data_IF_431625351438
#
_entry.id   IF_431625351438
#
_cell.length_a   1.000
_cell.length_b   1.000
_cell.length_c   1.000
_cell.angle_alpha   90.00
_cell.angle_beta   90.00
_cell.angle_gamma   90.00
#
_symmetry.space_group_name_H-M   'P 1'
#
loop_
_entity.id
_entity.type
_entity.pdbx_description
1 polymer ?
#
# COMPACT_ATOMS: atom_id res chain seq x y z
N UNK A 1 -28.78 -51.88 19.50
CA UNK A 1 -30.41 -50.57 19.03
C UNK A 1 -31.11 -50.55 19.88
N UNK A 2 -30.89 -51.29 21.17
CA UNK A 2 -32.08 -51.02 21.93
C UNK A 2 -31.75 -49.71 22.86
N UNK A 3 -30.87 -49.33 23.02
CA UNK A 3 -30.88 -48.32 24.32
C UNK A 3 -30.89 -47.25 23.32
N UNK A 4 -31.08 -46.71 22.25
CA UNK A 4 -31.33 -45.52 21.28
C UNK A 4 -32.57 -46.04 20.93
N UNK A 5 -33.64 -46.82 20.71
CA UNK A 5 -35.10 -46.98 20.60
C UNK A 5 -35.95 -47.23 21.91
N UNK A 6 -35.31 -47.50 23.02
CA UNK A 6 -36.25 -46.74 24.42
C UNK A 6 -35.98 -45.21 24.66
N UNK A 7 -35.32 -44.68 24.22
CA UNK A 7 -34.86 -43.04 24.69
C UNK A 7 -35.62 -42.20 23.58
N UNK A 8 -35.90 -42.91 22.47
CA UNK A 8 -36.88 -42.26 21.50
C UNK A 8 -38.05 -42.71 21.70
N UNK A 9 -38.43 -43.32 22.32
CA UNK A 9 -40.02 -43.73 22.83
C UNK A 9 -40.15 -42.99 24.38
N UNK A 10 -39.45 -42.12 24.84
CA UNK A 10 -39.40 -41.61 25.79
C UNK A 10 -39.75 -40.03 25.39
N UNK A 11 -39.55 -39.57 24.20
CA UNK A 11 -40.02 -38.72 23.28
C UNK A 11 -41.28 -38.68 22.46
N UNK A 12 -42.31 -39.98 22.55
CA UNK A 12 -43.25 -39.78 21.99
C UNK A 12 -44.70 -39.20 22.80
N UNK A 13 -44.71 -38.00 22.53
CA UNK A 13 -45.64 -37.34 23.66
C UNK A 13 -47.23 -37.58 23.84
N UNK A 14 -47.66 -38.29 22.65
CA UNK A 14 -49.02 -38.99 22.47
C UNK A 14 -49.07 -40.12 23.09
N UNK A 15 -50.28 -40.47 23.64
CA UNK A 15 -51.11 -41.36 23.93
C UNK A 15 -51.31 -42.44 23.44
N UNK A 16 -50.83 -44.08 23.02
CA UNK A 16 -51.32 -45.07 22.82
C UNK A 16 -52.45 -45.58 22.62
N UNK A 17 -53.28 -45.44 21.16
CA UNK A 17 -54.17 -45.97 20.83
C UNK A 17 -54.27 -47.45 21.12
N UNK A 18 -55.53 -48.56 21.62
CA UNK A 18 -55.67 -49.93 21.70
C UNK A 18 -55.15 -50.19 20.66
N UNK A 19 -54.71 -51.29 20.09
CA UNK A 19 -54.36 -52.13 19.09
C UNK A 19 -55.62 -52.66 18.21
N UNK A 20 -56.74 -52.59 18.33
CA UNK A 20 -57.96 -52.94 18.23
C UNK A 20 -58.65 -51.75 16.63
N UNK A 21 -58.15 -50.97 17.17
CA UNK A 21 -58.71 -49.73 16.57
C UNK A 21 -58.09 -49.39 14.97
N UNK A 22 -56.89 -50.22 14.75
CA UNK A 22 -56.65 -49.56 13.19
C UNK A 22 -55.66 -51.40 13.12
N UNK A 23 -56.05 -51.40 11.32
CA UNK A 23 -55.48 -52.17 10.53
C UNK A 23 -54.42 -51.89 9.95
N UNK A 24 -53.67 -52.27 10.11
CA UNK A 24 -52.06 -52.72 9.54
C UNK A 24 -51.91 -53.67 8.23
N UNK A 25 -51.83 -52.55 7.37
CA UNK A 25 -52.17 -52.60 5.83
C UNK A 25 -50.68 -52.93 5.25
N UNK A 26 -50.00 -53.70 4.63
CA UNK A 26 -48.76 -53.58 4.17
C UNK A 26 -48.44 -52.88 3.02
N UNK A 27 -49.20 -52.21 1.76
CA UNK A 27 -49.48 -51.52 1.12
C UNK A 27 -49.07 -49.86 2.00
N UNK A 28 -50.01 -50.36 3.32
CA UNK A 28 -49.77 -48.51 3.90
C UNK A 28 -48.13 -47.96 5.05
N UNK A 29 -47.72 -49.34 4.89
CA UNK A 29 -45.76 -49.02 5.21
C UNK A 29 -45.74 -49.38 4.95
N UNK A 30 -45.26 -49.50 3.15
CA UNK A 30 -44.36 -49.41 2.27
C UNK A 30 -44.64 -47.78 1.37
N UNK A 31 -45.57 -47.27 1.72
CA UNK A 31 -46.24 -45.83 1.41
C UNK A 31 -45.29 -44.94 2.48
N UNK A 32 -45.63 -45.23 3.51
CA UNK A 32 -45.34 -44.47 4.55
C UNK A 32 -43.72 -44.82 4.17
N UNK A 33 -42.81 -45.47 4.17
CA UNK A 33 -41.13 -46.06 4.03
C UNK A 33 -41.04 -45.05 3.17
N UNK A 34 -41.71 -45.23 1.69
CA UNK A 34 -41.63 -44.57 0.67
C UNK A 34 -41.50 -42.90 0.70
N UNK A 35 -42.53 -42.46 1.51
CA UNK A 35 -42.69 -41.09 1.63
C UNK A 35 -41.82 -40.42 2.94
N UNK A 36 -41.07 -41.23 4.05
CA UNK A 36 -40.33 -40.93 4.41
C UNK A 36 -39.01 -40.62 3.97
N UNK A 37 -38.88 -41.66 3.22
CA UNK A 37 -37.52 -41.53 2.69
C UNK A 37 -37.36 -40.08 1.44
N UNK A 38 -38.35 -39.67 0.84
CA UNK A 38 -38.81 -38.77 -0.14
C UNK A 38 -38.52 -37.75 0.70
N UNK A 39 -39.06 -36.89 1.79
CA UNK A 39 -39.30 -36.35 2.52
C UNK A 39 -37.86 -36.00 3.14
N UNK A 40 -37.03 -36.85 3.63
CA UNK A 40 -35.66 -36.71 4.27
C UNK A 40 -34.64 -36.62 3.12
N UNK A 41 -34.87 -37.00 1.60
CA UNK A 41 -34.08 -36.36 0.60
C UNK A 41 -34.32 -35.30 0.34
N UNK A 42 -35.54 -34.15 0.14
CA UNK A 42 -35.83 -33.21 0.06
C UNK A 42 -35.89 -32.37 1.09
N UNK A 43 -35.86 -32.83 2.33
CA UNK A 43 -35.06 -32.31 3.65
C UNK A 43 -33.51 -31.55 3.64
N UNK A 44 -32.61 -32.72 3.16
CA UNK A 44 -31.31 -32.81 2.94
C UNK A 44 -30.68 -32.06 1.29
N UNK A 45 -32.40 -31.79 0.53
CA UNK A 45 -31.62 -31.04 -0.53
C UNK A 45 -31.70 -29.40 -0.30
N UNK A 46 -32.97 -29.10 0.39
CA UNK A 46 -33.15 -28.23 1.29
C UNK A 46 -32.22 -27.87 1.71
N UNK A 47 -31.63 -28.20 2.92
CA UNK A 47 -30.87 -27.95 3.83
C UNK A 47 -29.71 -27.14 3.21
N UNK A 48 -29.13 -28.02 1.83
CA UNK A 48 -28.07 -28.07 1.24
C UNK A 48 -27.86 -26.54 0.23
N UNK A 49 -29.08 -26.46 -0.17
CA UNK A 49 -29.17 -25.12 -0.63
C UNK A 49 -29.05 -24.00 0.04
N UNK A 50 -29.79 -24.02 1.32
CA UNK A 50 -29.87 -22.94 2.55
C UNK A 50 -28.18 -22.91 3.01
N UNK A 51 -27.44 -24.22 2.92
CA UNK A 51 -26.53 -23.52 3.49
C UNK A 51 -25.53 -23.15 1.96
N UNK A 52 -25.64 -23.12 0.87
CA UNK A 52 -24.73 -22.96 0.00
C UNK A 52 -25.41 -21.10 0.12
N UNK A 53 -24.36 -20.29 -0.30
CA UNK A 53 -24.14 -19.05 -0.20
C UNK A 53 -24.29 -18.53 -1.67
N UNK A 54 -24.97 -18.06 -1.90
CA UNK A 54 -24.86 -17.34 -3.32
C UNK A 54 -24.84 -15.72 -2.98
N UNK A 55 -23.25 -15.53 -3.86
CA UNK A 55 -22.87 -13.86 -4.07
C UNK A 55 -23.89 -12.98 -5.16
N UNK A 56 -24.47 -12.15 -4.78
CA UNK A 56 -25.00 -11.11 -5.59
C UNK A 56 -24.57 -9.77 -6.07
N UNK A 57 -24.32 -9.52 -6.88
CA UNK A 57 -23.46 -7.79 -7.71
C UNK A 57 -24.57 -6.85 -7.72
N UNK A 58 -24.84 -5.73 -6.83
CA UNK A 58 -25.56 -5.14 -7.35
C UNK A 58 -24.94 -3.69 -7.52
N UNK A 59 -25.49 -2.65 -8.45
CA UNK A 59 -24.92 -1.70 -8.85
C UNK A 59 -25.61 -0.57 -7.94
N UNK A 60 -24.87 0.16 -6.87
CA UNK A 60 -25.70 1.51 -5.96
C UNK A 60 -24.68 2.63 -5.93
N UNK A 61 -25.37 3.63 -6.16
CA UNK A 61 -24.60 4.68 -5.80
C UNK A 61 -23.85 5.34 -4.87
N UNK A 62 -22.78 5.09 -5.04
CA UNK A 62 -21.90 5.63 -4.11
C UNK A 62 -22.28 6.68 -3.17
N UNK A 63 -22.83 6.97 -1.64
CA UNK A 63 -22.95 8.44 -1.20
C UNK A 63 -22.07 9.02 -0.56
N UNK A 64 -20.91 7.97 0.10
CA UNK A 64 -19.68 8.22 0.77
C UNK A 64 -19.10 9.87 0.08
N UNK A 65 -19.30 10.36 0.97
CA UNK A 65 -18.30 11.80 0.95
C UNK A 65 -17.53 12.46 2.31
N UNK A 66 -16.29 12.49 1.17
CA UNK A 66 -14.95 12.51 1.84
C UNK A 66 -14.42 11.60 2.89
N UNK A 67 -14.49 10.28 1.92
CA UNK A 67 -13.81 8.80 2.53
C UNK A 67 -12.52 9.25 2.23
N UNK A 68 -11.53 8.69 2.41
CA UNK A 68 -10.21 8.05 1.69
C UNK A 68 -10.58 6.80 1.79
N UNK A 69 -9.20 6.10 0.59
CA UNK A 69 -9.10 5.28 0.29
C UNK A 69 -7.55 4.69 0.26
N UNK A 70 -7.33 3.53 0.67
CA UNK A 70 -5.75 3.20 0.94
C UNK A 70 -5.68 2.76 -1.17
N UNK A 71 -4.43 3.28 -0.80
CA UNK A 71 -3.52 2.42 -2.75
C UNK A 71 -2.84 1.44 -2.08
N UNK A 72 -2.54 0.63 -2.04
CA UNK A 72 -1.32 -0.18 -1.95
C UNK A 72 -0.96 -1.02 -3.19
N UNK A 73 0.66 -0.72 -3.12
CA UNK A 73 1.30 -0.55 -3.89
C UNK A 73 2.39 -1.75 -3.53
N UNK A 74 3.11 -2.51 -4.63
CA UNK A 74 4.55 -3.18 -4.47
C UNK A 74 5.05 -3.40 -6.01
N UNK A 75 5.91 -2.36 -6.28
CA UNK A 75 6.72 -2.07 -7.30
C UNK A 75 8.32 -1.74 -7.19
N UNK A 76 9.14 -2.45 -8.50
CA UNK A 76 9.69 -3.11 -8.02
C UNK A 76 11.36 -1.94 -9.47
N UNK A 77 11.63 -1.19 -9.13
CA UNK A 77 12.22 -0.67 -10.08
C UNK A 77 14.13 -1.48 -10.25
N UNK A 78 14.36 -2.52 -11.37
CA UNK A 78 15.94 -2.59 -10.90
C UNK A 78 17.10 -2.01 -11.31
N UNK A 79 16.71 -1.03 -11.80
CA UNK A 79 17.81 0.05 -12.77
C UNK A 79 17.88 1.63 -11.93
N UNK A 80 16.83 1.48 -10.74
CA UNK A 80 17.04 2.78 -10.78
C UNK A 80 17.19 2.83 -8.59
N UNK A 81 17.94 3.45 -8.53
CA UNK A 81 18.27 3.56 -7.09
C UNK A 81 17.35 3.74 -5.73
N UNK A 82 17.27 3.20 -4.16
CA UNK A 82 16.23 3.97 -3.62
C UNK A 82 16.31 4.92 -3.17
N UNK A 83 17.85 5.86 -3.05
CA UNK A 83 18.37 7.23 -2.15
C UNK A 83 17.22 8.09 -3.17
N UNK A 84 17.26 8.33 -4.52
CA UNK A 84 17.06 9.35 -5.12
C UNK A 84 15.58 8.88 -5.75
N UNK A 85 14.69 7.43 -6.15
CA UNK A 85 12.86 7.45 -5.24
C UNK A 85 12.14 7.78 -5.06
N UNK A 86 11.25 8.88 -5.30
CA UNK A 86 10.30 9.78 -4.68
C UNK A 86 8.88 9.38 -5.09
N UNK A 87 7.76 9.19 -4.18
CA UNK A 87 6.58 8.33 -4.40
C UNK A 87 5.76 10.05 -4.24
N UNK A 88 5.07 10.70 -5.19
CA UNK A 88 4.17 11.72 -4.76
C UNK A 88 2.82 11.45 -5.16
N UNK A 89 1.81 12.33 -4.73
CA UNK A 89 0.46 11.95 -4.95
C UNK A 89 -0.10 13.39 -4.84
N UNK A 90 -1.24 13.49 -6.26
CA UNK A 90 -2.21 14.95 -6.44
C UNK A 90 -3.43 14.86 -6.63
N UNK A 91 -4.35 15.30 -5.97
CA UNK A 91 -5.85 15.00 -6.42
C UNK A 91 -5.88 16.12 -6.88
N UNK A 92 -7.19 16.15 -8.04
CA UNK A 92 -8.14 17.27 -7.87
C UNK A 92 -8.57 18.76 -7.80
N UNK A 93 -8.67 18.31 -6.19
CA UNK A 93 -8.82 19.26 -5.01
C UNK A 93 -7.67 19.94 -4.90
N UNK A 94 -6.39 19.75 -5.36
CA UNK A 94 -4.98 20.02 -4.70
C UNK A 94 -4.22 19.65 -3.83
N UNK A 95 -4.93 18.64 -3.13
CA UNK A 95 -4.35 18.48 -1.91
C UNK A 95 -3.09 17.65 -2.84
N UNK A 96 -2.21 17.64 -2.41
CA UNK A 96 -0.64 16.88 -2.33
C UNK A 96 0.68 16.33 -1.35
N UNK A 97 0.68 15.20 -1.60
CA UNK A 97 1.45 13.74 -0.53
C UNK A 97 2.34 14.24 -1.21
N UNK A 98 3.70 14.86 -0.96
CA UNK A 98 4.77 14.94 -1.98
C UNK A 98 5.61 14.24 -0.91
N UNK A 99 6.69 13.37 -1.42
CA UNK A 99 7.35 12.64 -1.04
C UNK A 99 6.98 11.57 0.53
N UNK A 100 5.69 11.04 0.25
CA UNK A 100 4.83 9.98 1.32
C UNK A 100 6.62 9.30 1.80
N UNK A 101 6.77 9.17 2.82
CA UNK A 101 7.67 8.71 3.94
C UNK A 101 7.00 7.72 4.61
N UNK A 102 5.77 7.82 5.43
CA UNK A 102 5.06 7.07 6.33
C UNK A 102 4.79 6.28 5.80
N UNK A 103 4.24 4.70 6.54
CA UNK A 103 3.82 3.62 5.86
C UNK A 103 4.82 3.05 4.28
N UNK A 104 5.66 3.64 4.16
CA UNK A 104 6.59 3.00 2.41
C UNK A 104 7.54 2.79 3.16
N UNK A 105 8.62 1.34 2.67
CA UNK A 105 9.04 0.69 2.92
C UNK A 105 10.14 0.45 1.29
N UNK A 106 11.58 1.07 1.71
CA UNK A 106 12.06 0.88 0.19
C UNK A 106 13.24 0.01 0.71
N UNK A 107 12.95 -0.97 -0.45
CA UNK A 107 14.59 -2.07 -0.12
C UNK A 107 15.33 -1.80 -1.43
N UNK A 108 16.66 -1.78 -0.76
CA UNK A 108 17.68 -2.14 -2.60
C UNK A 108 18.12 -2.75 -2.58
N UNK A 109 18.09 -3.09 -3.97
CA UNK A 109 18.14 -4.75 -4.59
C UNK A 109 19.76 -4.41 -4.72
N UNK A 110 20.35 -5.88 -5.38
CA UNK A 110 21.36 -5.81 -5.87
C UNK A 110 21.06 -5.77 -7.21
N UNK A 111 21.84 -6.25 -8.27
CA UNK A 111 21.95 -6.13 -9.73
C UNK A 111 21.23 -7.33 -10.36
N UNK A 112 21.19 -8.14 -9.44
CA UNK A 112 20.74 -9.48 -9.41
C UNK A 112 19.22 -9.74 -9.15
N UNK A 113 18.53 -8.75 -8.49
CA UNK A 113 17.18 -8.47 -7.84
C UNK A 113 17.01 -9.01 -6.06
N UNK A 114 18.58 -9.41 -5.54
CA UNK A 114 18.46 -9.86 -3.71
C UNK A 114 18.31 -8.78 -3.21
N UNK A 115 18.01 -8.69 -2.17
CA UNK A 115 17.42 -7.51 -0.84
C UNK A 115 19.02 -7.47 -0.27
N UNK A 116 19.45 -6.08 -0.56
CA UNK A 116 20.86 -5.75 0.41
C UNK A 116 21.01 -5.29 1.54
N UNK A 117 19.47 -4.53 1.59
CA UNK A 117 19.49 -3.42 2.70
C UNK A 117 17.23 -3.12 2.73
N UNK A 118 16.79 -2.87 3.95
CA UNK A 118 15.29 -2.61 3.88
C UNK A 118 15.59 -1.02 4.81
N UNK A 119 15.15 -0.32 4.05
CA UNK A 119 15.43 0.90 4.88
C UNK A 119 13.67 1.59 5.23
N UNK A 120 13.44 1.84 6.41
CA UNK A 120 11.81 2.60 6.75
C UNK A 120 12.98 3.84 7.35
N UNK A 121 12.48 4.81 5.93
CA UNK A 121 12.95 6.08 6.41
C UNK A 121 12.45 7.12 7.64
N UNK A 122 13.84 7.29 8.68
CA UNK A 122 13.30 8.33 9.54
C UNK A 122 14.41 8.11 10.40
N UNK A 123 15.31 7.21 10.09
CA UNK A 123 16.36 7.22 11.80
C UNK A 123 18.06 7.28 11.20
N UNK A 124 17.95 9.11 12.25
CA UNK A 124 19.78 8.80 12.56
C UNK A 124 20.55 9.38 11.79
N UNK A 125 20.58 10.40 11.74
CA UNK A 125 22.58 11.05 11.01
C UNK A 125 23.19 10.31 12.41
N UNK A 126 24.46 10.26 11.87
CA UNK A 126 25.64 10.08 12.60
C UNK A 126 25.89 11.03 13.92
N UNK A 127 25.75 10.92 14.94
CA UNK A 127 26.23 11.66 15.97
C UNK A 127 27.26 12.24 15.75
N UNK A 128 28.01 13.69 16.20
CA UNK A 128 29.28 14.11 15.48
C UNK A 128 29.56 14.76 16.68
N UNK A 129 31.12 14.32 17.31
CA UNK A 129 31.45 15.46 18.05
C UNK A 129 32.01 16.65 17.74
N UNK A 130 31.82 17.59 18.69
CA UNK A 130 31.99 19.25 18.07
C UNK A 130 31.91 19.54 16.82
N UNK A 131 30.54 18.99 16.22
CA UNK A 131 30.32 20.55 14.87
C UNK A 131 30.07 22.21 14.97
N UNK A 132 30.05 22.11 13.42
CA UNK A 132 30.02 23.98 13.58
C UNK A 132 28.57 24.48 13.87
N UNK A 133 28.33 25.56 14.59
CA UNK A 133 27.07 25.66 14.83
C UNK A 133 27.10 26.98 13.75
N UNK A 134 25.44 26.79 13.33
CA UNK A 134 24.81 28.76 12.40
C UNK A 134 25.89 29.57 12.60
N UNK A 135 26.33 30.15 14.01
CA UNK A 135 26.75 31.60 14.11
C UNK A 135 28.52 31.45 14.03
N UNK A 136 29.15 29.95 13.58
CA UNK A 136 30.62 29.94 13.07
C UNK A 136 31.09 29.54 14.34
N UNK A 137 30.52 29.38 15.69
CA UNK A 137 31.24 29.19 16.76
C UNK A 137 31.30 27.06 17.13
N UNK A 138 32.28 26.71 17.76
CA UNK A 138 32.28 25.07 18.08
C UNK A 138 31.32 24.80 19.50
N UNK A 139 30.63 23.96 19.72
CA UNK A 139 29.72 23.71 20.81
C UNK A 139 30.76 24.05 21.84
N UNK A 140 29.71 24.56 23.20
CA UNK A 140 30.30 24.74 23.97
C UNK A 140 29.62 23.56 25.39
N UNK A 141 30.07 23.42 26.42
CA UNK A 141 29.10 22.21 27.42
C UNK A 141 27.50 22.63 27.21
N UNK A 142 26.39 21.91 26.84
CA UNK A 142 25.28 21.90 26.99
C UNK A 142 24.30 23.33 25.62
N UNK A 143 25.02 23.47 24.52
CA UNK A 143 24.26 23.84 23.63
C UNK A 143 23.67 22.50 22.56
N UNK A 144 22.63 23.12 22.14
CA UNK A 144 21.78 22.23 21.34
C UNK A 144 22.52 22.33 19.91
N UNK A 145 23.01 21.30 18.89
CA UNK A 145 23.71 21.90 17.97
C UNK A 145 22.53 21.90 16.80
N UNK A 146 22.68 22.91 16.41
CA UNK A 146 21.96 23.79 15.31
C UNK A 146 22.57 24.10 13.92
N UNK A 147 22.88 23.54 13.07
CA UNK A 147 22.96 23.46 11.40
C UNK A 147 22.62 24.40 10.48
N UNK A 148 23.41 25.55 9.78
CA UNK A 148 22.58 26.49 8.60
C UNK A 148 21.77 25.28 8.19
N UNK A 149 20.47 26.09 6.95
CA UNK A 149 20.27 25.62 6.33
C UNK A 149 20.58 26.86 4.43
N UNK A 150 21.42 27.12 4.76
CA UNK A 150 22.54 27.77 3.73
C UNK A 150 21.37 28.84 3.12
N UNK A 151 20.48 29.55 4.04
CA UNK A 151 19.55 31.16 3.74
C UNK A 151 18.48 30.26 3.21
N UNK A 152 17.96 29.08 3.58
CA UNK A 152 16.46 28.66 3.07
C UNK A 152 16.05 28.39 4.54
N UNK A 153 16.27 29.11 5.53
CA UNK A 153 15.62 29.28 6.59
C UNK A 153 14.19 30.21 6.44
N UNK A 154 13.35 29.70 7.30
CA UNK A 154 11.97 30.48 7.12
C UNK A 154 12.09 31.45 8.46
N UNK A 155 12.59 31.10 9.58
CA UNK A 155 12.80 32.11 11.22
C UNK A 155 14.23 31.33 11.43
N UNK A 156 14.41 32.97 12.17
CA UNK A 156 15.49 32.54 13.05
C UNK A 156 16.20 31.73 14.23
N UNK A 157 14.68 30.81 14.28
CA UNK A 157 15.15 29.59 14.98
C UNK A 157 15.30 27.98 14.07
N UNK A 158 14.88 28.32 12.96
CA UNK A 158 15.29 26.89 12.21
C UNK A 158 16.25 26.70 11.65
N UNK A 159 16.78 24.98 12.31
CA UNK A 159 18.18 24.71 12.47
C UNK A 159 18.14 23.40 11.02
N UNK A 160 18.93 23.25 10.79
CA UNK A 160 19.08 22.16 9.57
C UNK A 160 20.45 20.95 9.83
N UNK A 161 20.00 19.86 10.44
CA UNK A 161 20.68 18.98 11.12
C UNK A 161 21.22 17.82 10.56
N UNK A 162 20.02 17.59 9.04
CA UNK A 162 20.66 16.90 8.39
C UNK A 162 20.88 16.86 7.01
N UNK A 163 21.16 16.37 5.94
CA UNK A 163 21.24 16.74 4.53
C UNK A 163 19.41 16.74 4.19
N UNK A 164 18.90 15.73 4.51
CA UNK A 164 17.66 15.77 4.15
C UNK A 164 17.15 17.07 5.05
N UNK A 165 17.22 17.35 5.76
CA UNK A 165 16.56 18.52 6.37
C UNK A 165 16.75 19.81 5.76
N UNK A 166 18.21 20.46 4.95
CA UNK A 166 18.72 20.97 4.35
C UNK A 166 17.61 21.17 2.89
N UNK A 167 17.60 19.71 2.72
CA UNK A 167 16.97 19.38 1.20
C UNK A 167 15.31 20.29 0.86
N UNK A 168 14.50 19.58 2.38
CA UNK A 168 13.36 20.10 2.37
C UNK A 168 13.20 21.15 3.35
N UNK A 169 14.39 22.13 3.47
CA UNK A 169 14.05 24.06 3.78
C UNK A 169 14.22 24.10 2.21
N UNK A 170 14.67 24.03 1.43
CA UNK A 170 15.04 24.08 -0.21
C UNK A 170 13.93 23.88 -0.60
N UNK A 171 13.36 23.34 -0.92
CA UNK A 171 11.48 22.35 -1.45
C UNK A 171 10.98 23.53 -1.00
N UNK A 172 10.67 23.61 0.44
CA UNK A 172 9.69 24.75 0.87
C UNK A 172 10.06 25.77 0.25
N UNK A 173 11.39 25.97 -0.01
CA UNK A 173 11.56 28.08 -0.39
C UNK A 173 11.30 27.73 -2.64
N UNK A 174 10.90 26.79 -2.87
CA UNK A 174 11.16 26.26 -4.36
C UNK A 174 12.33 26.22 -5.16
N UNK A 175 13.22 25.66 -4.32
CA UNK A 175 15.19 25.92 -4.54
C UNK A 175 15.62 24.68 -4.60
N UNK A 176 16.07 24.22 -6.03
CA UNK A 176 16.69 23.36 -6.52
C UNK A 176 18.19 22.98 -5.77
N UNK A 177 18.67 21.83 -5.46
CA UNK A 177 19.74 21.65 -4.87
C UNK A 177 20.89 21.59 -6.00
N UNK A 178 21.59 22.49 -6.42
CA UNK A 178 22.72 22.73 -7.65
C UNK A 178 23.51 22.06 -7.32
N UNK A 179 24.21 22.45 -5.54
CA UNK A 179 25.57 21.25 -5.59
C UNK A 179 25.44 20.94 -4.04
N UNK A 180 25.57 19.57 -4.15
CA UNK A 180 25.62 19.28 -2.30
C UNK A 180 27.11 19.10 -1.78
N UNK A 181 27.84 18.94 -2.60
CA UNK A 181 29.26 19.45 -2.09
C UNK A 181 29.22 20.35 -1.11
N UNK A 182 28.82 21.32 -1.41
CA UNK A 182 28.98 22.98 -1.27
C UNK A 182 28.30 22.84 0.36
N UNK A 183 27.40 21.68 0.43
CA UNK A 183 25.91 21.44 1.73
C UNK A 183 26.83 20.41 2.51
N UNK A 184 27.48 21.45 3.89
CA UNK A 184 28.39 20.02 4.62
C UNK A 184 27.54 19.01 5.34
N UNK A 185 26.19 19.61 5.44
CA UNK A 185 25.47 17.98 6.08
C UNK A 185 25.50 16.97 4.95
N UNK A 186 25.39 17.22 3.72
CA UNK A 186 25.78 16.35 2.45
C UNK A 186 26.76 15.87 2.04
N UNK A 187 28.05 16.77 2.40
CA UNK A 187 29.20 16.02 2.11
C UNK A 187 29.67 15.14 3.62
N UNK A 188 29.44 15.36 4.92
CA UNK A 188 29.76 14.60 5.60
C UNK A 188 29.01 13.39 5.81
N UNK A 189 27.51 13.38 5.51
CA UNK A 189 26.85 12.28 5.26
C UNK A 189 26.86 11.45 3.75
N UNK A 190 28.43 11.53 3.07
CA UNK A 190 28.03 10.88 2.03
C UNK A 190 27.42 10.93 1.13
N UNK A 191 26.15 11.98 1.17
CA UNK A 191 25.03 12.02 0.01
C UNK A 191 25.13 11.45 -1.31
N UNK A 192 26.18 12.33 -2.22
CA UNK A 192 26.79 11.82 -3.80
C UNK A 192 27.33 10.90 -3.62
N UNK A 193 28.59 10.36 -2.43
CA UNK A 193 29.20 8.74 -2.70
C UNK A 193 28.00 7.66 -2.47
N UNK A 194 26.72 7.87 -1.94
CA UNK A 194 25.96 6.53 -1.53
C UNK A 194 24.85 6.38 -3.12
N UNK A 195 24.76 8.03 -4.01
CA UNK A 195 24.26 7.32 -4.72
C UNK A 195 24.67 6.67 -5.56
N UNK A 196 26.49 7.17 -6.13
CA UNK A 196 27.37 6.31 -6.63
C UNK A 196 27.45 4.66 -5.92
N UNK A 197 27.42 4.58 -4.85
CA UNK A 197 27.47 3.50 -4.71
C UNK A 197 26.36 2.45 -4.95
N UNK A 198 25.37 3.39 -4.90
CA UNK A 198 23.79 2.81 -5.53
C UNK A 198 23.90 2.62 -7.13
N UNK A 199 24.83 2.95 -7.32
CA UNK A 199 25.05 2.97 -9.57
C UNK A 199 24.78 1.79 -9.85
N UNK A 200 23.80 1.38 -10.41
CA UNK A 200 23.46 -0.34 -11.09
C UNK A 200 22.54 -0.96 -9.67
N UNK A 201 22.40 -1.09 -8.84
CA UNK A 201 20.96 -1.03 -7.95
C UNK A 201 19.99 -0.75 -8.43
N UNK A 202 18.94 -1.63 -8.36
CA UNK A 202 17.41 -1.25 -7.98
C UNK A 202 16.84 -0.81 -6.21
N UNK A 203 15.36 -0.45 -7.01
CA UNK A 203 15.07 -0.28 -5.45
C UNK A 203 13.34 -1.30 -5.58
N UNK A 204 12.93 -1.63 -5.02
CA UNK A 204 11.41 -2.33 -4.35
C UNK A 204 11.45 -1.23 -3.65
N UNK A 205 9.78 -0.81 -4.19
CA UNK A 205 8.98 -0.11 -2.86
C UNK A 205 7.48 -0.86 -2.90
N UNK A 206 7.67 -0.75 -1.78
CA UNK A 206 5.97 -1.37 -1.34
C UNK A 206 5.67 -0.71 -0.35
N UNK A 207 4.33 -0.42 0.35
CA UNK A 207 3.27 -0.05 1.13
C UNK A 207 1.94 0.42 1.00
N UNK A 208 1.42 1.49 1.34
CA UNK A 208 0.49 2.14 1.03
C UNK A 208 0.30 3.71 1.09
N UNK A 209 -0.58 4.55 0.39
CA UNK A 209 -0.89 5.44 0.51
C UNK A 209 -2.48 6.20 0.88
N UNK A 210 -2.57 6.42 1.71
CA UNK A 210 -4.24 7.29 2.28
C UNK A 210 -4.29 8.48 1.42
N UNK A 211 -5.17 8.36 0.19
CA UNK A 211 -5.58 9.21 -0.70
C UNK A 211 -7.49 9.89 -0.67
N UNK A 212 -7.57 10.93 -0.75
CA UNK A 212 -9.27 11.31 -1.32
C UNK A 212 -9.36 10.54 -1.98
N UNK A 213 -11.36 9.78 -2.53
CA UNK A 213 -11.75 9.15 -3.01
C UNK A 213 -12.02 9.93 -4.27
N UNK A 214 -11.01 10.81 -4.75
CA UNK A 214 -11.72 11.71 -6.15
C UNK A 214 -10.84 11.41 -6.84
N UNK A 215 -10.62 11.82 -7.97
CA UNK A 215 -9.72 12.07 -9.15
C UNK A 215 -8.50 12.61 -9.05
N UNK A 216 -7.35 11.91 -9.55
CA UNK A 216 -6.07 12.21 -8.96
C UNK A 216 -5.12 10.60 -9.45
N UNK A 217 -3.59 11.60 -9.49
CA UNK A 217 -2.67 11.01 -9.89
C UNK A 217 -1.75 10.53 -8.76
N UNK A 218 -1.09 9.23 -8.77
CA UNK A 218 0.26 9.20 -8.02
C UNK A 218 1.43 8.46 -9.22
N UNK A 219 2.58 8.76 -8.34
CA UNK A 219 3.94 8.97 -9.63
C UNK A 219 4.74 8.48 -8.96
N UNK A 220 5.66 7.75 -9.43
CA UNK A 220 7.26 7.39 -9.13
C UNK A 220 7.93 7.81 -10.13
N UNK A 221 9.20 8.70 -9.47
CA UNK A 221 9.86 9.30 -10.10
C UNK A 221 11.64 9.63 -9.39
N UNK A 222 12.40 9.86 -10.34
CA UNK A 222 13.88 10.21 -9.41
C UNK A 222 14.21 11.57 -9.57
N UNK A 223 14.37 11.71 -8.45
CA UNK A 223 14.52 13.51 -7.49
C UNK A 223 13.69 13.56 -6.51
N UNK A 224 13.65 14.24 -5.31
CA UNK A 224 12.70 15.01 -4.29
C UNK A 224 11.72 15.82 -5.39
N UNK A 225 10.50 16.39 -5.17
CA UNK A 225 9.97 17.04 -6.17
C UNK A 225 9.39 18.05 -4.92
N UNK A 226 9.00 19.40 -5.65
CA UNK A 226 9.26 20.13 -5.35
C UNK A 226 8.44 21.43 -5.90
N UNK A 227 7.57 22.55 -5.33
CA UNK A 227 6.60 23.45 -6.80
C UNK A 227 7.27 24.60 -6.76
N UNK A 228 7.69 25.29 -8.43
CA UNK A 228 7.56 26.35 -9.00
C UNK A 228 6.83 27.20 -9.78
N UNK A 229 6.15 28.04 -9.37
CA UNK A 229 5.42 28.51 -9.96
C UNK A 229 4.28 28.02 -10.61
N UNK A 230 3.26 27.14 -9.67
CA UNK A 230 2.20 26.35 -9.76
C UNK A 230 2.57 25.15 -10.97
N UNK A 231 4.17 24.91 -11.12
CA UNK A 231 4.19 23.39 -11.81
C UNK A 231 5.03 22.49 -10.97
N UNK A 232 4.68 21.15 -10.80
CA UNK A 232 5.48 20.35 -10.05
C UNK A 232 6.59 20.05 -11.14
N UNK A 233 7.93 20.06 -10.02
CA UNK A 233 9.49 19.89 -10.88
C UNK A 233 9.71 18.98 -9.82
N UNK A 234 11.03 17.81 -11.00
CA UNK A 234 11.78 17.12 -9.58
C UNK A 234 12.84 17.96 -9.88
N UNK A 235 13.67 17.80 -8.84
CA UNK A 235 14.99 18.06 -8.52
C UNK A 235 16.12 17.28 -8.89
N UNK A 236 16.37 17.49 -10.66
CA UNK A 236 17.64 16.31 -11.22
C UNK A 236 18.93 16.85 -11.30
N UNK A 237 19.01 17.79 -10.71
CA UNK A 237 20.35 18.73 -11.14
C UNK A 237 21.28 18.24 -9.91
N UNK A 238 20.75 17.84 -9.18
CA UNK A 238 22.13 17.05 -8.24
C UNK A 238 22.62 15.23 -8.68
N UNK A 239 22.28 15.07 -9.38
CA UNK A 239 22.19 13.74 -9.80
C UNK A 239 23.20 13.94 -11.20
N UNK A 240 23.58 15.05 -12.18
CA UNK A 240 24.66 15.10 -13.61
C UNK A 240 24.31 14.00 -14.26
N UNK A 241 22.91 13.32 -14.46
CA UNK A 241 22.62 12.31 -15.35
C UNK A 241 21.42 12.80 -16.20
N UNK A 242 21.56 12.68 -17.06
CA UNK A 242 21.00 13.00 -18.90
C UNK A 242 19.54 12.11 -18.29
N UNK A 243 19.39 10.40 -18.09
CA UNK A 243 18.48 9.98 -18.09
C UNK A 243 19.03 8.80 -17.14
N UNK A 244 17.31 8.27 -16.99
CA UNK A 244 17.37 7.12 -15.65
C UNK A 244 16.54 6.76 -16.88
N UNK A 245 16.85 4.97 -16.00
CA UNK A 245 15.72 3.96 -16.47
C UNK A 245 14.59 3.75 -15.67
N UNK A 246 13.81 3.98 -16.19
CA UNK A 246 12.22 3.78 -15.39
C UNK A 246 11.99 2.29 -15.95
N UNK A 247 12.49 1.18 -16.38
CA UNK A 247 11.83 -0.01 -16.13
C UNK A 247 11.37 -0.48 -14.89
N UNK A 248 10.62 -1.04 -14.78
CA UNK A 248 9.65 -1.64 -13.56
C UNK A 248 9.01 -2.55 -13.83
N UNK A 249 8.46 -3.46 -12.73
CA UNK A 249 7.64 -4.42 -12.37
C UNK A 249 6.84 -4.36 -11.40
N UNK A 250 5.40 -4.15 -12.02
CA UNK A 250 4.36 -3.95 -10.75
C UNK A 250 3.99 -5.34 -10.23
N UNK A 251 4.40 -5.67 -9.07
CA UNK A 251 4.41 -6.88 -8.06
C UNK A 251 2.66 -6.72 -7.92
N UNK A 252 2.45 -5.68 -7.33
CA UNK A 252 0.88 -5.75 -6.49
C UNK A 252 0.60 -4.22 -6.94
N UNK A 253 -0.83 -4.38 -7.23
CA UNK A 253 -1.24 -2.68 -6.99
C UNK A 253 -3.23 -2.61 -6.96
N UNK A 254 -3.49 -2.82 -5.94
CA UNK A 254 -5.07 -2.51 -5.32
C UNK A 254 -5.63 -1.51 -4.51
N UNK A 255 -6.47 -1.31 -4.91
CA UNK A 255 -7.33 -0.14 -4.48
C UNK A 255 -8.44 -0.68 -3.31
N UNK A 256 -8.30 0.18 -2.01
CA UNK A 256 -8.89 -0.67 -0.68
C UNK A 256 -8.68 -2.17 0.05
N UNK A 257 -9.42 -2.75 0.87
CA UNK A 257 -9.40 -3.53 1.25
C UNK A 257 -9.77 -4.57 0.17
N UNK A 258 -8.84 -6.22 0.24
CA UNK A 258 -8.86 -7.19 -0.43
C UNK A 258 -9.83 -7.71 -0.12
N UNK A 259 -10.72 -8.36 -1.26
CA UNK A 259 -11.63 -9.44 -1.11
C UNK A 259 -12.00 -10.36 -1.99
N UNK A 260 -12.78 -11.28 -1.66
CA UNK A 260 -12.12 -12.80 -2.49
C UNK A 260 -12.85 -12.43 -3.98
N UNK A 261 -11.76 -13.04 -4.74
CA UNK A 261 -12.37 -12.90 -6.03
C UNK A 261 -11.99 -11.60 -7.08
N UNK A 262 -11.09 -10.85 -6.15
CA UNK A 262 -10.55 -9.24 -7.07
C UNK A 262 -9.13 -9.75 -7.45
N UNK A 263 -9.36 -9.04 -8.90
CA UNK A 263 -8.65 -9.53 -9.83
C UNK A 263 -7.52 -7.88 -10.37
N UNK A 264 -6.72 -7.26 -10.22
CA UNK A 264 -6.21 -6.00 -10.53
C UNK A 264 -5.24 -6.24 -11.59
N UNK A 265 -5.80 -5.47 -13.02
CA UNK A 265 -5.46 -5.92 -13.76
C UNK A 265 -3.76 -5.41 -13.74
N UNK A 266 -2.96 -4.74 -13.17
CA UNK A 266 -1.63 -4.17 -12.75
C UNK A 266 -1.09 -5.60 -12.32
N UNK A 267 -1.49 -6.61 -11.42
CA UNK A 267 -0.46 -6.85 -10.70
C UNK A 267 0.05 -8.56 -11.66
N UNK A 268 1.37 -8.29 -11.12
CA UNK A 268 2.49 -8.86 -12.04
C UNK A 268 3.13 -8.12 -13.62
N UNK A 269 2.74 -7.63 -13.77
CA UNK A 269 2.81 -6.40 -14.84
C UNK A 269 4.31 -5.87 -14.90
N UNK A 270 5.14 -6.02 -15.96
CA UNK A 270 6.49 -5.55 -16.35
C UNK A 270 6.11 -4.54 -17.47
N UNK A 271 7.20 -3.63 -17.23
CA UNK A 271 7.59 -2.58 -18.21
C UNK A 271 9.16 -2.29 -18.76
N UNK A 272 9.80 -2.59 -19.59
CA UNK A 272 11.17 -2.47 -20.08
C UNK A 272 11.18 -0.87 -20.71
N UNK A 273 12.12 -0.11 -20.51
CA UNK A 273 12.44 0.71 -21.21
C UNK A 273 13.50 0.90 -22.06
N UNK A 274 12.92 0.88 -23.42
CA UNK A 274 13.64 0.91 -24.84
C UNK A 274 14.59 2.40 -25.09
N UNK A 275 14.09 3.74 -24.49
CA UNK A 275 14.57 4.73 -24.74
C UNK A 275 15.14 5.47 -23.64
N UNK A 276 16.26 6.46 -24.25
CA UNK A 276 17.06 7.31 -22.83
C UNK A 276 16.52 7.50 -22.06
N UNK A 277 14.95 8.05 -21.87
CA UNK A 277 14.42 8.65 -21.34
C UNK A 277 12.52 8.17 -21.86
N UNK A 278 11.93 8.48 -20.98
CA UNK A 278 10.14 7.55 -21.20
C UNK A 278 9.78 8.34 -19.67
N UNK A 279 7.93 7.92 -19.82
CA UNK A 279 7.27 8.54 -18.98
C UNK A 279 6.33 7.29 -19.47
N UNK A 280 5.96 6.59 -18.50
CA UNK A 280 4.63 5.40 -18.40
C UNK A 280 3.69 6.00 -17.73
N UNK A 281 2.42 5.62 -18.37
CA UNK A 281 1.27 6.47 -17.85
C UNK A 281 0.10 5.00 -17.73
N UNK A 282 -0.20 4.84 -16.46
CA UNK A 282 -1.75 3.55 -16.55
C UNK A 282 -2.88 4.33 -15.80
N UNK A 283 -3.80 4.27 -16.77
CA UNK A 283 -5.15 4.76 -16.28
C UNK A 283 -5.82 3.98 -16.32
N UNK A 284 -6.47 4.11 -14.46
CA UNK A 284 -6.82 3.09 -14.48
C UNK A 284 -8.46 3.68 -13.82
N UNK A 285 -9.88 3.21 -14.05
CA UNK A 285 -10.99 3.39 -13.17
C UNK A 285 -11.38 2.40 -12.03
N UNK A 286 -11.12 3.16 -10.73
CA UNK A 286 -11.76 1.98 -9.73
C UNK A 286 -13.04 2.11 -9.63
N UNK A 287 -13.70 0.99 -9.50
CA UNK A 287 -15.01 0.47 -9.55
C UNK A 287 -15.14 0.21 -7.90
N UNK A 288 -15.97 0.23 -7.15
CA UNK A 288 -16.40 -0.06 -5.62
C UNK A 288 -17.56 -0.54 -5.12
N UNK A 289 -16.89 -2.09 -4.64
CA UNK A 289 -17.94 -3.09 -5.02
C UNK A 289 -18.14 -3.57 -3.28
N UNK A 290 -19.68 -3.71 -3.23
CA UNK A 290 -19.83 -3.73 -1.65
C UNK A 290 -20.29 -5.14 -1.62
N UNK A 291 -19.51 -6.00 -1.12
CA UNK A 291 -19.54 -7.33 -1.25
C UNK A 291 -21.32 -7.58 0.29
N UNK A 292 -22.44 -8.26 0.05
CA UNK A 292 -22.93 -8.34 0.65
C UNK A 292 -23.64 -9.88 0.61
N UNK A 293 -23.11 -10.74 1.74
CA UNK A 293 -23.28 -12.28 1.92
C UNK A 293 -24.68 -12.47 3.16
N UNK A 294 -25.28 -13.10 1.80
CA UNK A 294 -26.81 -13.28 2.49
C UNK A 294 -27.30 -14.65 2.62
#
# INVERSE_FOLDING_TARGET
MDGIMSKLRNLDAYPKINEDFYSRTLSGGVITLASSILMLLLFLSEIRMYLHSVTETNLVVDTSRGETMRINFDVTFPALPCSILSLDAMDISGEQHLDVKHDIIKKRLDSHGNVIETRQEGIGAPKIEKPLQRHGGRLEHNETYCGSCFGAETSDDDCCNSCEDVREAYRKKGWALSNPDLIDQCKREGFLQRIKDEEGEGCNVYGFLEVNKVAGNFHFAPGKSFQQSGVHVHDLLAFQKDSFNLSHHINRLSYGEYFPGVVNPLDNVHWIQDTPSGMYQYFIKVRILYLYIY
#
